data_IF_913349393143
#
_entry.id   IF_913349393143
#
_cell.length_a   1.000
_cell.length_b   1.000
_cell.length_c   1.000
_cell.angle_alpha   90.00
_cell.angle_beta   90.00
_cell.angle_gamma   90.00
#
_symmetry.space_group_name_H-M   'P 1'
#
loop_
_entity.id
_entity.type
_entity.pdbx_description
1 polymer ?
#
# COMPACT_ATOMS: atom_id res chain seq x y z
N UNK A 1 -2.24 -16.18 -43.05
CA UNK A 1 -2.60 -16.64 -42.12
C UNK A 1 -3.29 -15.70 -41.10
N UNK A 2 -4.50 -14.99 -41.31
CA UNK A 2 -4.83 -13.60 -40.88
C UNK A 2 -5.61 -14.00 -39.16
N UNK A 3 -4.70 -13.59 -38.32
CA UNK A 3 -4.89 -13.90 -37.18
C UNK A 3 -6.22 -12.94 -36.75
N UNK A 4 -7.56 -13.51 -36.93
CA UNK A 4 -8.74 -12.59 -36.81
C UNK A 4 -9.16 -12.73 -35.11
N UNK A 5 -9.36 -11.28 -34.73
CA UNK A 5 -9.08 -10.69 -33.76
C UNK A 5 -10.16 -11.38 -32.75
N UNK A 6 -10.11 -11.98 -31.89
CA UNK A 6 -11.68 -12.43 -30.94
C UNK A 6 -12.03 -11.63 -30.22
N UNK A 7 -12.70 -10.87 -30.22
CA UNK A 7 -13.01 -9.63 -29.25
C UNK A 7 -14.14 -10.41 -27.80
N UNK A 8 -14.88 -11.27 -28.14
CA UNK A 8 -15.35 -11.97 -27.16
C UNK A 8 -14.37 -12.93 -26.15
N UNK A 9 -13.33 -13.44 -26.87
CA UNK A 9 -12.86 -13.61 -25.77
C UNK A 9 -11.96 -12.99 -24.86
N UNK A 10 -11.21 -12.24 -25.56
CA UNK A 10 -10.46 -10.59 -24.73
C UNK A 10 -11.90 -10.08 -23.40
N UNK A 11 -12.71 -9.95 -23.93
CA UNK A 11 -14.40 -9.54 -22.97
C UNK A 11 -14.29 -10.74 -21.98
N UNK A 12 -14.54 -11.97 -22.41
CA UNK A 12 -14.67 -12.99 -21.46
C UNK A 12 -13.13 -12.76 -20.52
N UNK A 13 -12.20 -13.07 -20.79
CA UNK A 13 -10.78 -12.89 -19.86
C UNK A 13 -11.01 -11.72 -19.19
N UNK A 14 -11.20 -10.53 -19.57
CA UNK A 14 -11.05 -9.38 -18.86
C UNK A 14 -12.42 -8.94 -17.67
N UNK A 15 -13.65 -9.39 -18.22
CA UNK A 15 -14.36 -9.63 -16.78
C UNK A 15 -14.30 -10.68 -15.82
N UNK A 16 -13.50 -11.68 -16.24
CA UNK A 16 -13.08 -12.69 -15.31
C UNK A 16 -11.68 -12.43 -14.69
N UNK A 17 -10.81 -12.01 -15.18
CA UNK A 17 -9.44 -11.19 -14.28
C UNK A 17 -9.90 -9.91 -13.49
N UNK A 18 -11.25 -8.97 -14.16
CA UNK A 18 -11.30 -7.97 -13.12
C UNK A 18 -12.16 -8.15 -12.12
N UNK A 19 -13.60 -9.52 -12.34
CA UNK A 19 -13.81 -10.03 -11.03
C UNK A 19 -12.66 -10.42 -9.74
N UNK A 20 -11.96 -11.50 -10.36
CA UNK A 20 -10.79 -11.87 -9.37
C UNK A 20 -10.20 -10.74 -8.54
N UNK A 21 -9.53 -9.87 -9.77
CA UNK A 21 -8.79 -8.41 -8.85
C UNK A 21 -10.21 -7.88 -8.01
N UNK A 22 -11.71 -7.65 -7.84
CA UNK A 22 -12.02 -7.21 -6.94
C UNK A 22 -12.22 -7.41 -5.88
N UNK A 23 -12.43 -9.34 -5.84
CA UNK A 23 -12.57 -9.72 -4.77
C UNK A 23 -11.32 -9.51 -3.63
N UNK A 24 -9.82 -9.93 -3.93
CA UNK A 24 -9.00 -9.55 -3.88
C UNK A 24 -8.46 -8.89 -3.45
N UNK A 25 -8.91 -7.32 -3.63
CA UNK A 25 -8.74 -6.00 -3.60
C UNK A 25 -9.20 -5.68 -2.34
N UNK A 26 -10.21 -6.11 -1.63
CA UNK A 26 -10.29 -5.78 -0.15
C UNK A 26 -9.56 -6.70 0.90
N UNK A 27 -8.69 -7.63 0.53
CA UNK A 27 -7.77 -8.30 1.27
C UNK A 27 -6.52 -7.72 1.04
N UNK A 28 -5.50 -7.33 -0.18
CA UNK A 28 -4.84 -6.97 -0.51
C UNK A 28 -4.65 -5.12 0.53
N UNK A 29 -5.51 -4.33 0.19
CA UNK A 29 -5.60 -2.92 1.16
C UNK A 29 -5.96 -3.08 2.48
N UNK A 30 -6.62 -3.77 3.35
CA UNK A 30 -6.73 -4.09 4.53
C UNK A 30 -5.66 -4.35 5.13
N UNK A 31 -4.38 -5.51 4.72
CA UNK A 31 -3.16 -5.84 5.34
C UNK A 31 -2.31 -4.37 5.63
N UNK A 32 -1.85 -4.19 4.28
CA UNK A 32 -0.68 -2.57 4.66
C UNK A 32 -1.63 -1.79 5.48
N UNK A 33 -3.07 -1.12 5.09
CA UNK A 33 -3.49 -0.08 6.01
C UNK A 33 -3.30 -0.43 7.57
N UNK A 34 -3.74 -1.44 8.18
CA UNK A 34 -3.61 -1.65 9.24
C UNK A 34 -2.31 -1.24 10.00
N UNK A 35 -1.21 -2.19 9.16
CA UNK A 35 0.08 -1.73 10.02
C UNK A 35 0.93 -0.24 9.49
N UNK A 36 0.42 0.58 8.46
CA UNK A 36 0.52 1.42 8.82
C UNK A 36 -0.01 2.64 9.94
N UNK A 37 -1.17 2.11 10.15
CA UNK A 37 -2.14 2.96 11.23
C UNK A 37 -1.50 2.14 12.34
N UNK A 38 -0.97 1.56 13.01
CA UNK A 38 -0.34 0.65 14.05
C UNK A 38 0.96 1.43 14.00
N UNK A 39 2.05 1.68 12.98
CA UNK A 39 3.07 1.97 12.71
C UNK A 39 2.98 4.10 13.38
N UNK A 40 1.74 4.53 13.06
CA UNK A 40 1.69 5.99 13.16
C UNK A 40 1.29 6.11 15.02
N UNK A 41 0.61 5.24 15.11
CA UNK A 41 -0.10 5.35 16.82
C UNK A 41 1.31 4.95 17.42
N UNK A 42 1.80 3.61 17.14
CA UNK A 42 3.27 3.18 18.03
C UNK A 42 4.47 4.52 18.06
N UNK A 43 4.85 5.27 16.90
CA UNK A 43 5.67 5.92 16.63
C UNK A 43 5.42 7.15 17.24
N UNK A 44 3.96 7.35 16.29
CA UNK A 44 3.62 8.84 16.88
C UNK A 44 2.71 9.25 17.88
N UNK A 45 2.15 8.16 18.73
CA UNK A 45 1.65 8.73 19.83
C UNK A 45 2.78 7.61 21.35
N UNK A 46 3.22 6.76 21.33
CA UNK A 46 3.67 6.07 21.95
C UNK A 46 5.24 6.48 22.12
N UNK A 47 6.24 6.87 21.58
CA UNK A 47 7.27 7.37 21.16
C UNK A 47 7.13 8.88 21.41
N UNK A 48 6.27 9.78 20.28
CA UNK A 48 6.50 10.94 20.07
C UNK A 48 6.35 11.82 21.77
N UNK A 49 5.49 11.22 22.41
CA UNK A 49 5.14 11.91 23.86
C UNK A 49 6.59 11.68 24.82
N UNK A 50 7.49 11.26 24.48
CA UNK A 50 8.52 11.53 25.71
C UNK A 50 10.26 11.93 24.63
N UNK A 51 9.94 11.97 23.27
CA UNK A 51 11.16 13.05 22.31
C UNK A 51 11.16 14.53 22.52
N UNK A 52 11.54 15.24 22.91
CA UNK A 52 11.76 16.50 23.11
C UNK A 52 11.78 17.13 21.80
N UNK A 53 11.34 18.49 21.33
CA UNK A 53 11.69 19.01 20.51
C UNK A 53 13.03 18.96 20.05
N UNK A 54 13.63 18.37 18.51
CA UNK A 54 14.51 18.29 17.60
C UNK A 54 14.79 20.00 17.70
N UNK A 55 15.34 20.73 17.46
CA UNK A 55 16.24 21.84 17.07
C UNK A 55 14.93 22.79 16.96
N UNK A 56 13.84 22.92 17.77
CA UNK A 56 12.80 24.03 17.64
C UNK A 56 11.52 22.99 17.04
N UNK A 57 11.61 22.17 16.43
CA UNK A 57 10.56 21.55 15.44
C UNK A 57 10.14 20.23 15.91
N UNK A 58 8.85 20.15 16.23
CA UNK A 58 8.44 18.67 16.74
C UNK A 58 8.67 17.47 16.23
N UNK A 59 8.73 16.69 16.95
CA UNK A 59 9.39 15.23 16.59
C UNK A 59 7.88 14.67 15.48
N UNK A 60 6.94 15.13 15.87
CA UNK A 60 5.97 14.42 14.66
C UNK A 60 5.85 15.24 13.13
N UNK A 61 6.76 16.43 13.08
CA UNK A 61 7.19 16.86 11.78
C UNK A 61 7.89 15.68 10.99
N UNK A 62 9.00 15.16 11.59
CA UNK A 62 9.80 14.70 11.09
C UNK A 62 9.46 13.13 10.96
N UNK A 63 8.35 12.01 11.91
CA UNK A 63 8.24 11.16 11.77
C UNK A 63 7.19 11.13 10.65
N UNK A 64 6.27 11.47 10.75
CA UNK A 64 5.30 12.03 9.96
C UNK A 64 6.04 11.05 8.08
N UNK A 65 6.62 12.00 7.95
CA UNK A 65 7.30 11.41 6.30
C UNK A 65 8.08 10.32 6.57
N UNK A 66 8.72 10.18 7.53
CA UNK A 66 9.24 8.87 7.91
C UNK A 66 8.72 7.57 7.58
N UNK A 67 7.85 7.64 8.12
CA UNK A 67 6.77 6.25 8.26
C UNK A 67 5.78 6.43 7.12
N UNK A 68 5.47 7.32 6.45
CA UNK A 68 5.23 7.19 4.99
C UNK A 68 5.87 6.97 4.14
N UNK A 69 7.11 7.15 4.33
CA UNK A 69 8.33 6.82 3.49
C UNK A 69 8.68 5.32 3.51
N UNK A 70 8.17 4.74 4.93
CA UNK A 70 8.82 2.96 4.81
C UNK A 70 7.35 2.27 4.21
N UNK A 71 6.60 3.41 4.35
CA UNK A 71 5.35 2.37 4.19
C UNK A 71 5.27 2.14 2.50
N UNK A 72 5.17 3.06 1.86
CA UNK A 72 5.68 3.30 0.04
C UNK A 72 6.81 2.05 -0.08
N UNK A 73 7.92 1.93 0.54
CA UNK A 73 8.88 1.21 0.66
C UNK A 73 8.29 -0.11 0.64
N UNK A 74 7.59 -0.47 1.29
CA UNK A 74 7.44 -2.21 1.78
C UNK A 74 6.21 -2.34 0.83
N UNK A 75 5.46 -1.46 0.52
CA UNK A 75 4.30 -1.98 -0.25
C UNK A 75 4.79 -1.81 -1.74
N UNK A 76 5.53 -1.31 -2.29
CA UNK A 76 6.51 -1.31 -3.75
C UNK A 76 7.52 -2.55 -3.97
N UNK A 77 7.83 -2.43 -2.76
CA UNK A 77 8.75 -4.34 -2.60
C UNK A 77 7.35 -5.35 -2.98
N UNK A 78 6.56 -5.11 -1.39
CA UNK A 78 5.45 -6.38 -1.60
C UNK A 78 4.86 -6.59 -3.16
N UNK A 79 4.40 -5.19 -3.48
CA UNK A 79 3.42 -5.21 -4.86
C UNK A 79 4.47 -5.38 -5.91
N UNK A 80 5.87 -5.13 -6.25
CA UNK A 80 6.70 -5.71 -7.02
C UNK A 80 7.26 -7.11 -6.99
N UNK A 81 7.23 -7.41 -5.67
CA UNK A 81 7.97 -9.12 -5.60
C UNK A 81 6.80 -10.33 -6.14
N UNK A 82 5.67 -9.67 -5.32
CA UNK A 82 4.06 -10.77 -5.92
C UNK A 82 3.00 -10.31 -7.24
N UNK A 83 3.35 -8.93 -8.02
CA UNK A 83 3.28 -8.51 -8.45
C UNK A 83 2.86 -9.06 -10.36
N UNK A 84 3.75 -9.99 -10.26
CA UNK A 84 3.92 -10.89 -11.51
C UNK A 84 3.46 -12.05 -11.37
#
# INVERSE_FOLDING_TARGET
MGLRFNHYGVWAIYRFEMARALRTVWQSIVTPVITTALYFVVFGSAIGGHMNSIDGVPYGAFIVPGLIMLSLFTQSIFNASFGI
#
